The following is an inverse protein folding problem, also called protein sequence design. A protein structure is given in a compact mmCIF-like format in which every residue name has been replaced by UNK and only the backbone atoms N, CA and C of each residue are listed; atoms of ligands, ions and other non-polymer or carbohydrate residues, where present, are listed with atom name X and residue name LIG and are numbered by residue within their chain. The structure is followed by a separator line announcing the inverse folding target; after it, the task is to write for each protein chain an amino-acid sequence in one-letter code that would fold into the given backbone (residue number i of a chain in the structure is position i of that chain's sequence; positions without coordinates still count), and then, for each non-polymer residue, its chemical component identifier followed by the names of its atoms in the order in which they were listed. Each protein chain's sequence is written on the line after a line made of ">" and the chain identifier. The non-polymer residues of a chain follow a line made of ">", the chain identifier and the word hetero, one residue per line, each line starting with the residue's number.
data_IF_863096947399
#
_entry.id   IF_863096947399
#
_cell.length_a   1.000
_cell.length_b   1.000
_cell.length_c   1.000
_cell.angle_alpha   90.00
_cell.angle_beta   90.00
_cell.angle_gamma   90.00
#
_symmetry.space_group_name_H-M   'P 1'
#
loop_
_entity.id
_entity.type
_entity.pdbx_description
1 polymer ?
#
# COMPACT_ATOMS: atom_id res chain seq x y z
N UNK A 1 5.82 4.80 33.69
CA UNK A 1 5.88 5.30 32.41
C UNK A 1 6.04 4.35 31.81
N UNK A 2 4.86 3.61 31.35
CA UNK A 2 4.68 2.57 30.23
C UNK A 2 5.68 3.13 28.93
N UNK A 3 6.64 1.63 28.79
CA UNK A 3 7.06 1.76 27.80
C UNK A 3 6.08 1.85 26.02
N UNK A 4 6.37 2.72 25.56
CA UNK A 4 5.70 3.05 24.63
C UNK A 4 5.83 1.65 23.40
N UNK A 5 5.32 1.15 23.28
CA UNK A 5 5.55 -0.42 22.26
C UNK A 5 5.41 -0.05 20.78
N UNK A 6 6.17 0.22 19.75
CA UNK A 6 6.15 0.30 18.37
C UNK A 6 5.25 -1.07 17.69
N UNK A 7 4.43 -1.46 16.95
CA UNK A 7 4.32 -2.18 15.89
C UNK A 7 5.55 -2.69 14.80
N UNK A 8 5.78 -1.45 14.48
CA UNK A 8 7.82 -1.32 13.59
C UNK A 8 8.28 -0.54 14.09
N UNK A 9 9.40 -0.82 13.77
CA UNK A 9 10.39 0.57 14.27
C UNK A 9 11.71 0.15 13.44
N UNK A 10 12.17 0.88 12.61
CA UNK A 10 13.24 0.89 12.13
C UNK A 10 14.28 1.86 12.58
N UNK A 11 15.58 1.42 13.22
CA UNK A 11 16.79 1.93 13.79
C UNK A 11 18.29 2.38 13.25
N UNK A 12 18.60 3.28 12.43
CA UNK A 12 19.71 3.71 11.59
C UNK A 12 19.83 2.51 10.64
N UNK A 13 18.70 2.26 9.85
CA UNK A 13 18.71 1.20 8.84
C UNK A 13 19.78 2.12 7.51
N UNK A 14 20.67 1.20 6.85
CA UNK A 14 21.37 1.52 6.03
C UNK A 14 21.50 0.23 4.72
N UNK A 15 20.71 0.62 3.64
CA UNK A 15 20.97 -0.25 2.43
C UNK A 15 21.44 0.19 1.28
N UNK A 16 22.56 -0.63 0.59
CA UNK A 16 23.54 -0.19 -0.46
C UNK A 16 22.87 -1.26 -1.57
N UNK A 17 22.78 -1.00 -2.82
CA UNK A 17 22.72 -1.63 -4.16
C UNK A 17 23.99 -1.68 -5.20
N UNK A 18 24.75 -2.40 -4.50
CA UNK A 18 25.83 -2.32 -5.45
C UNK A 18 26.97 -1.15 -4.42
N UNK A 19 27.15 -0.24 -5.21
CA UNK A 19 28.15 0.92 -4.69
C UNK A 19 27.38 2.66 -4.28
N UNK A 20 25.71 2.01 -4.95
CA UNK A 20 24.84 2.90 -4.23
C UNK A 20 24.15 2.85 -3.12
N UNK A 21 24.34 3.79 -2.44
CA UNK A 21 23.73 3.80 -0.76
C UNK A 21 22.08 4.40 -1.31
N UNK A 22 21.20 3.97 -0.68
CA UNK A 22 19.58 4.10 -1.11
C UNK A 22 19.15 4.43 0.44
N UNK A 23 19.31 3.85 1.08
CA UNK A 23 18.78 4.13 2.47
C UNK A 23 20.24 4.20 3.52
N UNK A 24 20.26 5.58 3.99
CA UNK A 24 21.44 6.54 4.56
C UNK A 24 21.56 6.63 6.39
N UNK A 25 20.75 5.39 6.92
CA UNK A 25 20.01 5.38 8.13
C UNK A 25 18.67 6.05 8.56
N UNK A 26 17.81 5.41 7.44
CA UNK A 26 16.68 5.28 8.08
C UNK A 26 16.05 4.98 9.88
N UNK A 27 15.33 5.75 9.90
CA UNK A 27 14.81 5.51 11.85
C UNK A 27 12.90 6.25 11.49
N UNK A 28 12.31 4.91 11.47
CA UNK A 28 11.16 5.41 11.33
C UNK A 28 10.30 3.90 12.37
N UNK A 29 9.28 4.98 13.56
CA UNK A 29 8.70 4.64 14.59
C UNK A 29 7.03 4.58 13.84
N UNK A 30 6.04 3.53 14.29
CA UNK A 30 4.75 3.00 13.79
C UNK A 30 4.18 2.13 15.26
N UNK A 31 2.95 2.95 15.27
CA UNK A 31 2.44 2.78 16.51
C UNK A 31 1.48 1.84 16.32
N UNK A 32 0.99 0.81 17.09
CA UNK A 32 -0.29 0.25 16.96
C UNK A 32 -1.39 0.52 16.47
N UNK A 33 -2.21 0.37 15.67
CA UNK A 33 -3.52 0.67 14.94
C UNK A 33 -3.29 1.90 14.10
N UNK A 34 -2.00 2.07 13.80
CA UNK A 34 -1.27 3.48 13.29
C UNK A 34 -1.53 3.04 11.49
N UNK A 35 -2.55 4.05 11.21
CA UNK A 35 -2.15 4.06 9.70
C UNK A 35 -1.41 5.36 9.11
N UNK A 36 -0.38 4.87 8.56
CA UNK A 36 1.14 5.46 8.46
C UNK A 36 1.42 5.84 7.05
N UNK A 37 1.18 7.09 6.67
CA UNK A 37 1.92 6.97 5.25
C UNK A 37 3.60 7.11 5.19
N UNK A 38 4.31 6.71 4.30
CA UNK A 38 5.46 6.85 3.85
C UNK A 38 5.36 7.33 2.42
N UNK A 39 6.16 8.62 2.48
CA UNK A 39 6.00 9.83 1.39
C UNK A 39 7.43 10.05 1.24
N UNK A 40 7.16 10.74 -0.44
CA UNK A 40 8.66 11.05 -0.86
C UNK A 40 9.16 11.19 -2.45
N UNK A 41 9.72 11.66 -2.89
CA UNK A 41 10.22 12.20 -4.20
C UNK A 41 10.54 10.82 -4.60
N UNK A 42 10.41 10.68 -6.26
CA UNK A 42 10.84 9.33 -7.21
C UNK A 42 12.32 9.36 -6.43
N UNK A 43 12.65 7.91 -6.31
CA UNK A 43 13.51 7.46 -6.22
C UNK A 43 14.23 7.86 -4.13
N UNK A 44 14.02 8.45 -3.70
CA UNK A 44 13.88 8.64 -2.34
C UNK A 44 14.21 7.10 -1.49
N UNK A 45 13.85 5.95 -1.81
CA UNK A 45 13.98 4.57 -1.37
C UNK A 45 12.98 4.28 -0.74
N UNK A 46 11.86 4.72 -1.14
CA UNK A 46 10.22 4.31 -0.09
C UNK A 46 10.15 2.61 -0.86
N UNK A 47 9.86 2.12 -1.61
CA UNK A 47 10.10 0.69 -2.21
C UNK A 47 11.10 -0.02 -1.84
N UNK A 48 12.02 0.22 -1.76
CA UNK A 48 13.52 -0.19 -0.93
C UNK A 48 13.35 -0.46 0.46
N UNK A 49 12.60 0.86 1.56
CA UNK A 49 12.24 0.53 2.90
C UNK A 49 11.24 -0.90 2.87
N UNK A 50 10.10 -0.96 2.13
CA UNK A 50 9.31 -1.98 1.74
C UNK A 50 9.89 -3.23 1.80
N UNK A 51 10.73 -3.44 0.85
CA UNK A 51 11.60 -4.13 0.28
C UNK A 51 12.68 -5.12 1.83
N UNK A 52 12.92 -4.11 2.59
CA UNK A 52 13.96 -4.63 3.85
C UNK A 52 12.89 -4.98 4.84
N UNK A 53 11.38 -4.33 5.45
CA UNK A 53 10.50 -4.48 6.02
C UNK A 53 10.13 -6.16 5.64
N UNK A 54 9.53 -6.28 4.64
CA UNK A 54 9.41 -7.65 3.95
C UNK A 54 10.07 -8.80 3.90
N UNK A 55 11.60 -8.34 4.05
CA UNK A 55 12.25 -9.11 4.25
C UNK A 55 13.28 -9.82 2.36
N UNK A 56 12.80 -9.02 1.31
CA UNK A 56 13.10 -9.53 0.01
C UNK A 56 14.79 -8.27 0.16
N UNK A 57 14.99 -7.49 1.16
CA UNK A 57 16.11 -7.00 0.93
C UNK A 57 16.63 -6.97 2.39
N UNK A 58 17.68 -7.45 2.23
CA UNK A 58 18.71 -7.59 3.76
C UNK A 58 19.91 -6.08 4.22
N UNK A 59 19.50 -5.40 4.63
CA UNK A 59 20.42 -3.74 5.21
C UNK A 59 21.91 -3.99 5.55
N UNK A 60 22.17 -3.35 5.35
CA UNK A 60 24.20 -3.97 5.52
C UNK A 60 24.12 -3.59 7.19
N UNK A 61 23.17 -2.06 7.66
CA UNK A 61 23.71 -2.05 9.08
C UNK A 61 21.60 -1.45 9.45
N UNK A 62 21.91 -1.30 10.80
CA UNK A 62 20.19 -0.95 11.41
C UNK A 62 19.75 -2.08 12.03
N UNK A 63 18.87 -1.91 12.33
CA UNK A 63 17.76 -2.96 13.35
C UNK A 63 16.38 -2.55 12.70
N UNK A 64 16.00 -3.71 12.16
CA UNK A 64 14.08 -4.07 12.19
C UNK A 64 13.40 -4.61 12.73
N UNK A 65 12.61 -3.79 13.88
CA UNK A 65 11.83 -4.49 14.75
C UNK A 65 10.47 -4.95 14.44
N UNK A 66 9.93 -5.93 14.21
CA UNK A 66 8.22 -5.77 14.32
C UNK A 66 7.88 -6.91 16.13
N UNK A 67 6.97 -5.54 16.82
CA UNK A 67 6.48 -6.09 18.10
C UNK A 67 7.75 -6.35 19.02
N UNK A 68 8.75 -5.34 18.82
CA UNK A 68 10.21 -5.71 19.93
C UNK A 68 10.81 -6.86 19.57
N UNK A 69 10.81 -7.33 18.26
CA UNK A 69 11.53 -8.57 17.49
C UNK A 69 12.22 -8.22 16.54
N UNK A 70 13.63 -8.55 16.33
CA UNK A 70 13.99 -7.80 14.86
C UNK A 70 13.73 -9.32 14.36
N UNK A 71 13.55 -8.62 13.35
CA UNK A 71 13.13 -9.69 12.13
C UNK A 71 14.11 -9.25 10.44
N UNK A 72 15.13 -8.51 10.78
CA UNK A 72 16.81 -8.22 9.73
C UNK A 72 16.85 -9.86 9.42
N UNK A 73 16.46 -10.06 7.82
CA UNK A 73 17.55 -11.16 7.12
C UNK A 73 17.06 -12.19 7.31
N UNK A 74 15.76 -12.22 8.18
CA UNK A 74 14.39 -13.42 8.10
C UNK A 74 13.82 -13.60 6.07
N UNK A 75 13.69 -14.52 5.90
CA UNK A 75 13.12 -14.60 4.86
C UNK A 75 11.76 -14.24 4.89
N UNK A 76 11.06 -13.57 3.45
CA UNK A 76 9.50 -13.46 3.20
C UNK A 76 8.72 -13.77 4.41
N UNK A 77 8.60 -15.16 4.12
CA UNK A 77 7.64 -16.23 4.50
C UNK A 77 7.61 -16.16 5.73
N UNK A 78 9.06 -16.18 6.49
CA UNK A 78 8.96 -16.53 7.81
C UNK A 78 8.82 -15.03 8.89
N UNK A 79 8.59 -13.66 8.04
CA UNK A 79 8.46 -12.10 8.14
C UNK A 79 6.67 -12.19 8.11
N UNK A 80 6.25 -13.39 6.82
CA UNK A 80 4.71 -13.06 6.83
C UNK A 80 3.88 -13.99 7.57
N UNK A 81 4.67 -15.12 8.29
CA UNK A 81 4.34 -15.90 9.49
C UNK A 81 4.15 -15.02 10.87
N UNK A 82 5.29 -13.99 10.69
CA UNK A 82 4.82 -13.54 11.89
C UNK A 82 3.70 -12.06 12.28
N UNK A 83 3.08 -11.80 10.97
CA UNK A 83 1.93 -11.24 10.98
C UNK A 83 2.61 -9.80 10.07
N UNK A 84 3.39 -9.61 9.63
CA UNK A 84 3.78 -8.48 8.38
C UNK A 84 3.13 -9.10 6.90
N UNK A 85 1.76 -8.42 6.97
CA UNK A 85 1.77 -8.66 5.41
C UNK A 85 2.19 -7.49 4.34
N UNK A 86 2.63 -7.79 2.75
CA UNK A 86 2.90 -7.00 2.08
C UNK A 86 1.84 -6.92 0.67
N UNK A 87 1.12 -5.95 0.62
CA UNK A 87 0.77 -6.22 -1.20
C UNK A 87 1.55 -5.80 -2.22
N UNK A 88 1.43 -6.61 -3.43
CA UNK A 88 2.73 -6.84 -4.27
C UNK A 88 1.72 -6.15 -5.52
N UNK A 89 2.64 -4.96 -6.50
CA UNK A 89 2.54 -4.69 -7.05
C UNK A 89 1.74 -5.58 -8.72
N UNK A 90 2.34 -6.48 -8.29
CA UNK A 90 2.40 -7.82 -9.30
C UNK A 90 1.75 -9.00 -8.54
N UNK A 91 0.65 -8.60 -7.61
CA UNK A 91 0.21 -9.94 -7.22
C UNK A 91 -0.45 -11.05 -8.26
N UNK A 92 0.06 -12.24 -7.83
CA UNK A 92 -0.07 -13.37 -8.37
C UNK A 92 -1.47 -13.75 -8.10
N UNK A 93 -2.47 -13.28 -9.21
CA UNK A 93 -3.70 -14.14 -8.98
C UNK A 93 -3.70 -15.52 -9.44
N UNK A 94 -4.39 -16.56 -8.93
CA UNK A 94 -4.42 -17.71 -9.70
C UNK A 94 -5.76 -17.58 -10.12
N UNK A 95 -5.83 -17.15 -11.67
CA UNK A 95 -6.58 -16.79 -12.18
C UNK A 95 -7.79 -18.39 -12.87
N UNK A 96 -7.00 -19.59 -12.45
CA UNK A 96 -7.95 -20.58 -12.69
C UNK A 96 -8.80 -21.01 -11.58
N UNK A 97 -8.63 -20.16 -10.56
CA UNK A 97 -8.86 -20.36 -8.91
C UNK A 97 -10.01 -19.52 -8.93
N UNK A 98 -11.34 -20.22 -8.19
CA UNK A 98 -12.52 -19.05 -7.49
C UNK A 98 -11.81 -18.27 -7.01
N UNK A 99 -12.62 -17.17 -5.86
CA UNK A 99 -12.43 -15.81 -5.72
C UNK A 99 -12.24 -16.19 -4.46
N UNK A 100 -12.84 -17.09 -3.79
CA UNK A 100 -12.64 -17.51 -2.05
C UNK A 100 -11.46 -18.27 -2.42
N UNK A 101 -11.24 -18.92 -3.18
CA UNK A 101 -9.66 -19.95 -3.14
C UNK A 101 -8.49 -19.28 -3.10
N UNK A 102 -8.46 -18.08 -3.59
CA UNK A 102 -7.72 -17.09 -3.65
C UNK A 102 -7.22 -16.81 -2.09
N UNK A 103 -8.31 -16.20 -1.65
CA UNK A 103 -8.76 -15.87 -0.33
C UNK A 103 -7.89 -16.40 0.82
N UNK A 104 -8.24 -17.95 0.57
CA UNK A 104 -8.04 -19.04 1.28
C UNK A 104 -6.73 -19.62 0.86
N UNK A 105 -6.30 -19.49 -0.28
CA UNK A 105 -4.66 -20.14 -0.11
C UNK A 105 -3.75 -18.74 0.51
N UNK A 106 -4.34 -17.52 0.36
CA UNK A 106 -3.45 -16.52 1.28
C UNK A 106 -3.19 -16.73 2.59
N UNK A 107 -4.67 -17.17 2.76
CA UNK A 107 -4.98 -17.20 4.33
C UNK A 107 -3.96 -18.65 5.11
N UNK A 108 -4.14 -19.87 4.33
CA UNK A 108 -3.40 -20.48 4.35
C UNK A 108 -1.98 -20.56 4.52
N UNK A 109 -1.14 -19.83 3.74
CA UNK A 109 0.37 -19.27 3.51
C UNK A 109 0.91 -18.69 5.15
N UNK A 110 -0.26 -17.95 5.69
CA UNK A 110 0.16 -17.41 6.60
C UNK A 110 0.14 -17.89 8.17
N UNK A 111 -0.81 -19.06 7.77
CA UNK A 111 -0.91 -20.01 9.09
C UNK A 111 -0.21 -21.38 9.01
N UNK A 112 0.29 -21.13 8.19
CA UNK A 112 1.35 -22.78 7.65
C UNK A 112 2.77 -22.51 8.97
N UNK A 113 2.68 -23.25 9.73
CA UNK A 113 3.69 -23.96 10.47
C UNK A 113 5.03 -25.05 10.02
N UNK A 114 4.46 -25.55 9.39
CA UNK A 114 4.91 -26.53 8.18
C UNK A 114 4.16 -27.36 7.01
N UNK A 115 4.73 -27.29 5.76
CA UNK A 115 4.11 -28.09 4.84
C UNK A 115 4.40 -29.28 5.23
N UNK A 116 3.55 -30.26 5.64
CA UNK A 116 3.35 -31.81 6.07
C UNK A 116 3.44 -32.08 4.46
N UNK A 117 3.52 -33.25 4.35
CA UNK A 117 3.13 -34.11 2.49
C UNK A 117 1.87 -34.34 2.48
N UNK A 118 1.14 -34.12 2.82
CA UNK A 118 -0.48 -33.86 2.43
C UNK A 118 -1.20 -32.69 1.98
N UNK A 119 -1.91 -33.31 0.80
CA UNK A 119 -1.79 -32.36 -0.38
C UNK A 119 -2.62 -31.01 0.22
N UNK A 120 -2.01 -29.82 -0.04
CA UNK A 120 -2.35 -28.63 -0.08
C UNK A 120 -4.00 -28.06 0.18
N UNK A 121 -4.62 -29.05 -1.09
CA UNK A 121 -5.98 -29.10 -1.51
C UNK A 121 -6.96 -29.54 -0.66
N UNK A 122 -6.51 -30.56 0.24
CA UNK A 122 -7.79 -31.41 0.74
C UNK A 122 -7.81 -30.71 2.22
N UNK A 123 -6.23 -29.91 2.66
CA UNK A 123 -6.70 -29.11 3.81
C UNK A 123 -7.49 -27.48 3.80
N UNK A 124 -7.07 -27.27 2.20
CA UNK A 124 -7.57 -25.77 2.01
C UNK A 124 -9.34 -26.05 2.25
N UNK A 125 -10.04 -27.10 2.01
CA UNK A 125 -11.54 -26.97 1.72
C UNK A 125 -11.64 -27.53 3.04
N UNK A 126 -11.03 -28.51 3.88
CA UNK A 126 -11.72 -29.09 5.17
C UNK A 126 -11.60 -28.07 6.47
N UNK A 127 -10.51 -26.67 5.97
CA UNK A 127 -9.93 -25.64 7.56
C UNK A 127 -11.71 -24.43 7.23
N UNK A 128 -12.73 -24.77 7.97
CA UNK A 128 -13.62 -24.18 8.04
C UNK A 128 -13.14 -22.53 8.38
N UNK A 129 -12.13 -22.21 9.13
CA UNK A 129 -11.55 -21.05 9.78
C UNK A 129 -10.86 -20.57 8.61
N UNK A 130 -10.19 -20.99 7.58
CA UNK A 130 -9.79 -19.88 6.41
C UNK A 130 -11.11 -20.02 5.25
N UNK A 131 -11.96 -20.78 5.47
CA UNK A 131 -13.38 -20.42 4.74
C UNK A 131 -14.39 -19.34 5.52
N UNK A 132 -14.62 -19.34 6.49
CA UNK A 132 -14.94 -18.50 7.23
C UNK A 132 -14.04 -16.98 7.15
N UNK A 133 -12.85 -17.06 7.33
CA UNK A 133 -12.00 -15.88 7.06
C UNK A 133 -12.07 -15.41 5.73
N UNK A 134 -12.47 -16.15 4.22
CA UNK A 134 -12.19 -15.45 3.20
C UNK A 134 -13.82 -15.37 2.78
N UNK A 135 -14.87 -15.69 3.37
CA UNK A 135 -16.14 -15.00 3.57
C UNK A 135 -16.29 -13.79 4.30
N UNK A 136 -15.74 -13.45 4.89
CA UNK A 136 -15.41 -12.57 5.68
C UNK A 136 -15.11 -11.09 5.04
N UNK A 137 -13.51 -11.55 4.32
CA UNK A 137 -12.81 -10.87 3.58
C UNK A 137 -13.57 -10.78 2.24
N UNK A 138 -14.55 -11.56 1.18
CA UNK A 138 -15.52 -11.47 0.39
C UNK A 138 -16.81 -10.58 0.79
N UNK A 139 -16.91 -10.43 1.63
CA UNK A 139 -18.54 -9.71 1.90
C UNK A 139 -17.47 -8.02 2.59
N UNK A 140 -16.88 -7.76 3.03
CA UNK A 140 -15.92 -6.52 3.19
C UNK A 140 -15.59 -5.71 1.66
N UNK A 141 -15.08 -6.84 0.75
CA UNK A 141 -14.80 -6.43 -0.35
C UNK A 141 -15.98 -6.10 -1.47
N UNK A 142 -17.22 -6.70 -0.81
CA UNK A 142 -18.53 -6.61 -2.06
C UNK A 142 -18.27 -7.76 -3.37
N UNK A 143 -17.75 -8.73 -2.96
CA UNK A 143 -17.27 -9.82 -3.79
C UNK A 143 -18.10 -11.07 -3.44
N UNK A 144 -19.16 -10.95 -2.21
CA UNK A 144 -19.53 -12.09 -1.79
C UNK A 144 -20.39 -12.69 -2.77
N UNK A 145 -21.42 -12.32 -3.73
CA UNK A 145 -21.90 -12.58 -4.42
C UNK A 145 -21.28 -13.41 -5.96
N UNK A 146 -19.98 -12.99 -6.17
CA UNK A 146 -18.89 -13.99 -6.78
C UNK A 146 -17.69 -14.60 -6.15
N UNK A 147 -18.32 -15.31 -4.96
CA UNK A 147 -17.05 -16.23 -4.40
C UNK A 147 -16.62 -17.48 -4.84
N UNK A 148 -17.62 -17.66 -5.51
CA UNK A 148 -17.43 -19.40 -6.35
C UNK A 148 -16.98 -18.86 -8.02
N UNK A 149 -16.93 -17.54 -8.51
CA UNK A 149 -16.66 -16.75 -9.45
C UNK A 149 -14.90 -17.09 -10.08
N UNK A 150 -14.55 -17.91 -10.95
CA UNK A 150 -12.91 -17.95 -11.79
C UNK A 150 -12.61 -16.49 -11.68
N UNK A 151 -11.26 -16.17 -11.17
CA UNK A 151 -10.71 -14.72 -10.67
C UNK A 151 -10.23 -14.19 -12.38
N UNK A 152 -10.12 -14.86 -13.60
CA UNK A 152 -10.60 -14.54 -14.89
C UNK A 152 -11.49 -13.80 -15.43
N UNK A 153 -12.53 -14.35 -14.72
CA UNK A 153 -13.97 -13.52 -14.74
C UNK A 153 -14.16 -12.09 -14.38
N UNK A 154 -13.25 -12.14 -13.89
CA UNK A 154 -13.61 -10.46 -12.82
C UNK A 154 -12.95 -9.26 -13.62
N UNK A 155 -14.07 -8.64 -13.70
CA UNK A 155 -13.76 -6.87 -14.56
C UNK A 155 -12.46 -6.37 -13.59
N UNK A 156 -11.54 -5.66 -14.40
CA UNK A 156 -10.22 -4.99 -13.48
C UNK A 156 -10.63 -4.67 -12.26
N UNK A 157 -11.34 -3.89 -11.97
CA UNK A 157 -11.62 -2.86 -10.81
C UNK A 157 -11.85 -4.21 -9.74
N UNK A 158 -12.37 -5.41 -10.13
CA UNK A 158 -12.89 -6.59 -9.33
C UNK A 158 -11.49 -7.08 -8.72
N UNK A 159 -10.78 -7.41 -9.38
CA UNK A 159 -9.53 -8.34 -9.75
C UNK A 159 -8.19 -6.87 -8.67
N UNK A 160 -8.85 -6.15 -8.58
CA UNK A 160 -8.06 -4.93 -7.94
C UNK A 160 -8.32 -4.93 -6.33
N UNK A 161 -9.98 -5.32 -5.99
CA UNK A 161 -10.24 -5.01 -4.75
C UNK A 161 -9.73 -6.68 -4.32
N UNK A 162 -9.64 -7.76 -5.16
CA UNK A 162 -9.38 -8.99 -4.79
C UNK A 162 -7.54 -9.05 -3.81
N UNK A 163 -7.12 -8.14 -4.94
CA UNK A 163 -5.61 -8.15 -4.52
C UNK A 163 -5.45 -7.42 -3.48
N UNK A 164 -6.10 -6.39 -2.94
CA UNK A 164 -6.34 -6.13 -1.99
C UNK A 164 -6.63 -7.03 -0.59
N UNK A 165 -7.42 -7.06 -1.10
CA UNK A 165 -8.07 -8.67 -0.01
C UNK A 165 -6.68 -9.73 0.25
N UNK A 166 -6.37 -9.97 -0.18
CA UNK A 166 -5.33 -11.06 -0.09
C UNK A 166 -3.88 -10.72 0.61
N UNK A 167 -3.88 -8.79 0.94
CA UNK A 167 -3.07 -8.67 1.54
C UNK A 167 -3.37 -8.61 3.44
N UNK A 168 -4.83 -8.63 3.47
CA UNK A 168 -5.29 -8.71 4.78
C UNK A 168 -5.16 -10.33 5.25
N UNK A 169 -5.68 -11.13 3.97
CA UNK A 169 -5.54 -12.75 4.26
C UNK A 169 -4.67 -13.25 5.56
N UNK A 170 -5.09 -13.88 5.88
CA UNK A 170 -4.36 -14.58 7.29
C UNK A 170 -4.00 -13.87 8.65
N UNK A 171 -5.08 -12.39 8.35
CA UNK A 171 -5.01 -11.74 10.16
C UNK A 171 -4.24 -10.96 10.29
N UNK A 172 -3.50 -10.53 9.22
CA UNK A 172 -1.52 -9.45 9.91
C UNK A 172 -1.94 -8.26 10.82
N UNK A 173 -0.92 -8.26 11.56
CA UNK A 173 -0.93 -7.40 12.12
C UNK A 173 -0.34 -5.91 11.91
N UNK A 174 0.29 -5.81 10.75
CA UNK A 174 0.84 -5.01 10.04
C UNK A 174 0.84 -5.20 8.34
N UNK A 175 0.28 -4.21 7.61
CA UNK A 175 -0.25 -4.66 6.01
C UNK A 175 0.77 -3.36 5.51
N UNK A 176 1.59 -3.90 4.89
CA UNK A 176 2.87 -2.97 4.23
C UNK A 176 1.30 -2.93 2.42
N UNK A 177 1.24 -1.54 1.86
CA UNK A 177 0.36 -1.12 0.69
C UNK A 177 1.37 -0.23 -0.26
N UNK A 178 2.00 -0.67 -1.24
CA UNK A 178 2.42 -0.06 -2.47
C UNK A 178 1.97 0.26 -3.23
N UNK A 179 1.01 1.78 -3.34
CA UNK A 179 0.49 2.74 -4.18
C UNK A 179 -1.18 1.90 -4.29
N UNK A 180 -1.52 2.02 -3.49
CA UNK A 180 -3.33 0.78 -3.50
C UNK A 180 -4.07 1.63 -3.64
N UNK A 181 -4.09 3.13 -4.44
CA UNK A 181 -5.19 4.07 -5.24
C UNK A 181 -4.45 4.50 -6.83
N UNK A 182 -2.98 3.37 -7.11
CA UNK A 182 -2.95 4.14 -8.09
C UNK A 182 -3.43 3.73 -9.70
N UNK A 183 -4.00 4.19 -10.62
CA UNK A 183 -4.50 4.16 -11.97
C UNK A 183 -5.99 4.23 -11.77
N UNK A 184 -6.36 4.81 -10.45
CA UNK A 184 -7.61 4.81 -10.24
C UNK A 184 -8.41 6.10 -10.57
N UNK A 185 -9.51 6.40 -10.99
CA UNK A 185 -10.40 7.43 -11.11
C UNK A 185 -10.87 7.88 -9.25
N UNK A 186 -10.97 9.33 -9.26
CA UNK A 186 -11.00 10.09 -8.02
C UNK A 186 -11.99 9.01 -7.32
N UNK A 187 -12.99 8.34 -7.44
CA UNK A 187 -14.00 8.30 -7.31
C UNK A 187 -13.81 6.10 -6.83
N UNK A 188 -13.42 5.82 -7.74
CA UNK A 188 -12.28 4.55 -6.91
C UNK A 188 -12.02 4.82 -5.94
N UNK A 189 -10.66 6.05 -6.26
CA UNK A 189 -10.03 6.21 -5.00
C UNK A 189 -10.38 6.49 -3.94
N UNK A 190 -11.58 7.22 -3.79
CA UNK A 190 -12.15 7.59 -2.03
C UNK A 190 -13.02 5.78 -1.91
N UNK A 191 -13.34 5.11 -2.44
CA UNK A 191 -14.11 3.96 -2.08
C UNK A 191 -13.06 3.00 -1.71
N UNK A 192 -11.68 3.09 -2.39
CA UNK A 192 -10.91 2.46 -2.05
C UNK A 192 -10.08 2.98 -0.51
N UNK A 193 -9.97 4.21 -0.25
CA UNK A 193 -9.81 4.59 1.12
C UNK A 193 -10.51 4.02 2.29
N UNK A 194 -12.25 4.27 1.65
CA UNK A 194 -12.93 3.92 3.07
C UNK A 194 -12.66 2.54 2.92
N UNK A 195 -12.80 1.77 2.03
CA UNK A 195 -12.62 -0.05 2.02
C UNK A 195 -11.14 0.07 2.99
N UNK A 196 -10.09 1.08 3.13
CA UNK A 196 -8.58 0.43 4.16
C UNK A 196 -9.20 0.98 5.18
N UNK A 197 -9.92 1.66 5.33
CA UNK A 197 -10.52 2.12 6.77
C UNK A 197 -10.98 0.96 7.47
N UNK A 198 -11.94 0.75 6.86
CA UNK A 198 -12.49 -0.66 7.38
C UNK A 198 -11.96 -2.11 7.46
N UNK A 199 -10.82 -2.36 6.45
CA UNK A 199 -9.81 -3.28 6.24
C UNK A 199 -8.96 -3.30 7.67
N UNK A 200 -8.30 -1.87 7.80
CA UNK A 200 -7.19 -1.86 8.71
C UNK A 200 -7.65 -1.47 9.87
N UNK A 201 -9.11 -1.68 10.65
CA UNK A 201 -9.80 -1.49 11.61
C UNK A 201 -8.94 -2.78 12.68
N UNK A 202 -8.24 -1.81 13.70
CA UNK A 202 -7.51 -2.81 14.73
C UNK A 202 -6.15 -3.39 14.19
N UNK A 203 -5.62 -2.68 12.88
CA UNK A 203 -4.39 -3.25 12.33
C UNK A 203 -3.73 -1.94 12.28
N UNK A 204 -2.34 -2.44 12.26
CA UNK A 204 -1.52 -1.34 11.71
C UNK A 204 -1.14 -1.74 10.17
N UNK A 205 -1.18 -0.48 9.63
CA UNK A 205 -0.76 0.23 7.93
C UNK A 205 0.37 1.13 7.75
N UNK A 206 1.38 0.45 6.95
CA UNK A 206 2.11 1.64 6.33
C UNK A 206 1.66 2.01 4.61
N UNK A 207 1.43 2.64 4.11
CA UNK A 207 1.09 2.77 2.66
C UNK A 207 2.05 3.84 2.20
N UNK A 208 2.86 3.40 0.92
CA UNK A 208 3.36 5.03 0.18
C UNK A 208 2.38 4.97 -1.12
N UNK A 209 1.97 6.17 -0.86
CA UNK A 209 1.12 7.21 -1.84
C UNK A 209 1.33 8.19 -2.77
N UNK A 210 1.28 8.07 -3.52
CA UNK A 210 1.55 9.51 -4.47
C UNK A 210 0.68 11.04 -4.67
N UNK A 211 -0.40 10.25 -4.28
CA UNK A 211 -1.59 11.21 -4.25
C UNK A 211 -1.85 11.91 -2.61
N UNK A 212 -0.96 12.74 -2.80
CA UNK A 212 -1.47 13.64 -1.24
C UNK A 212 -2.79 14.03 -0.93
N UNK A 213 -4.23 13.80 -1.56
CA UNK A 213 -5.51 13.49 -0.90
C UNK A 213 -5.69 12.97 -0.52
N UNK A 214 -5.46 11.60 -0.83
CA UNK A 214 -4.83 10.26 -0.10
C UNK A 214 -4.39 10.11 0.49
N UNK A 215 -3.43 10.63 1.24
CA UNK A 215 -2.35 10.22 2.20
C UNK A 215 -3.04 11.46 3.41
N UNK A 216 -3.84 12.42 3.22
CA UNK A 216 -4.05 13.71 4.08
C UNK A 216 -5.17 13.02 4.56
N UNK A 217 -6.41 12.18 4.24
CA UNK A 217 -7.20 11.71 4.32
C UNK A 217 -7.58 10.50 5.21
N UNK A 218 -6.29 9.49 4.40
CA UNK A 218 -6.33 8.29 5.48
C UNK A 218 -5.50 8.38 6.53
N UNK A 219 -4.17 9.04 6.45
CA UNK A 219 -3.05 8.68 7.40
C UNK A 219 -3.38 9.39 8.37
N UNK A 220 -3.07 8.53 9.82
CA UNK A 220 -2.62 9.51 10.85
C UNK A 220 -1.86 10.18 11.13
N UNK A 221 -0.58 9.18 10.53
CA UNK A 221 0.64 9.85 10.53
C UNK A 221 1.76 9.87 9.15
N UNK A 222 2.50 10.68 9.44
CA UNK A 222 3.26 10.60 7.88
C UNK A 222 4.83 10.64 7.88
N UNK A 223 5.50 9.92 7.34
CA UNK A 223 6.94 10.52 7.05
C UNK A 223 7.48 10.25 5.94
N UNK A 224 8.36 11.55 6.17
CA UNK A 224 8.52 12.30 4.81
C UNK A 224 10.16 11.70 4.21
N UNK A 225 10.31 10.67 3.28
CA UNK A 225 11.40 9.85 2.98
C UNK A 225 12.20 10.64 1.91
N UNK A 226 13.49 11.30 1.93
CA UNK A 226 14.31 12.00 0.77
C UNK A 226 15.92 11.71 0.83
N UNK A 227 16.19 11.30 -0.10
CA UNK A 227 17.64 10.73 -0.30
C UNK A 227 17.88 9.45 0.85
N UNK A 228 17.15 8.59 0.96
CA UNK A 228 17.51 8.07 1.93
C UNK A 228 17.33 7.84 3.10
N UNK A 229 17.08 9.00 3.98
CA UNK A 229 16.41 9.64 5.09
C UNK A 229 15.39 9.63 4.96
N UNK A 230 14.43 10.07 6.46
CA UNK A 230 12.98 10.09 6.94
C UNK A 230 13.92 11.89 7.37
N UNK A 231 13.26 13.29 6.79
CA UNK A 231 13.58 14.51 7.11
C UNK A 231 12.80 14.63 7.91
N UNK A 232 10.78 14.29 8.12
CA UNK A 232 9.90 14.68 8.78
C UNK A 232 9.34 13.84 9.26
N UNK A 233 8.60 13.46 9.76
CA UNK A 233 7.40 12.71 11.11
C UNK A 233 6.97 13.50 11.86
N UNK A 234 5.32 13.46 11.44
CA UNK A 234 4.42 14.07 12.13
C UNK A 234 3.08 13.73 11.90
N UNK A 235 1.82 14.53 12.26
CA UNK A 235 0.02 14.45 12.22
C UNK A 235 0.45 15.13 10.11
N UNK A 236 -0.83 14.92 9.67
CA UNK A 236 -1.05 15.35 8.51
C UNK A 236 -0.78 16.91 8.21
N UNK A 237 -1.10 17.78 9.10
CA UNK A 237 -1.20 19.12 9.43
C UNK A 237 0.33 19.21 9.51
N UNK A 238 1.19 18.68 10.33
CA UNK A 238 2.46 19.19 10.92
C UNK A 238 3.53 19.31 9.29
N UNK A 239 3.32 18.18 8.90
CA UNK A 239 3.49 17.65 7.26
C UNK A 239 3.44 18.58 6.24
N UNK A 240 2.34 18.98 6.47
CA UNK A 240 1.41 20.10 5.59
C UNK A 240 2.30 21.20 5.72
N UNK A 241 2.34 21.56 7.10
CA UNK A 241 3.64 23.18 7.39
C UNK A 241 4.48 22.85 7.53
N UNK A 242 5.06 21.88 7.24
CA UNK A 242 6.60 21.86 7.31
C UNK A 242 7.58 22.18 5.92
N UNK A 243 8.60 23.14 6.61
CA UNK A 243 9.47 24.26 5.60
C UNK A 243 10.22 23.00 4.54
N UNK A 244 10.93 21.97 5.40
CA UNK A 244 11.73 21.01 4.82
C UNK A 244 10.72 20.34 3.52
N UNK A 245 9.98 19.70 4.10
CA UNK A 245 8.90 19.13 3.10
C UNK A 245 8.38 19.64 2.19
N UNK A 246 7.77 21.24 2.29
CA UNK A 246 7.83 21.81 1.13
C UNK A 246 8.92 22.74 -0.19
N UNK A 247 10.00 22.16 0.57
CA UNK A 247 10.92 22.45 -0.43
C UNK A 247 10.92 20.98 -0.86
N UNK A 248 11.08 20.03 -0.48
CA UNK A 248 11.39 18.80 -1.17
C UNK A 248 9.86 18.85 -2.34
N UNK A 249 8.89 18.76 -1.35
CA UNK A 249 7.48 19.20 -2.80
C UNK A 249 6.99 20.65 -3.42
N UNK A 250 8.04 21.36 -4.14
CA UNK A 250 7.84 22.42 -4.27
C UNK A 250 7.51 23.01 -6.07
N UNK A 251 5.79 21.91 -5.83
CA UNK A 251 4.89 21.96 -7.13
C UNK A 251 3.83 20.91 -6.58
N UNK A 252 3.93 20.19 -5.59
CA UNK A 252 3.35 18.99 -5.58
C UNK A 252 1.90 19.87 -4.13
N UNK A 253 2.12 20.84 -3.27
CA UNK A 253 0.97 20.91 -2.75
C UNK A 253 0.11 21.94 -3.14
N UNK A 254 0.72 22.93 -4.21
CA UNK A 254 -0.08 23.87 -5.56
C UNK A 254 -0.75 23.43 -5.58
N UNK A 255 -1.16 21.88 -6.03
CA UNK A 255 -2.71 21.81 -6.76
C UNK A 255 -3.30 21.28 -5.94
N UNK A 256 -3.10 20.94 -5.11
CA UNK A 256 -4.58 20.75 -4.45
C UNK A 256 -5.74 21.81 -4.17
N UNK A 257 -4.83 23.11 -3.76
CA UNK A 257 -5.72 24.29 -3.41
C UNK A 257 -6.72 24.53 -4.64
N UNK A 258 -6.31 24.21 -5.60
CA UNK A 258 -6.38 25.48 -6.81
C UNK A 258 -7.23 25.41 -8.25
N UNK A 259 -8.83 24.16 -8.21
CA UNK A 259 -9.58 23.23 -8.92
C UNK A 259 -10.85 24.11 -8.27
N UNK A 260 -10.80 24.87 -7.74
CA UNK A 260 -12.36 25.41 -8.04
C UNK A 260 -13.03 27.00 -8.56
N UNK A 261 -13.65 26.83 -10.08
CA UNK A 261 -13.45 27.88 -10.23
C UNK A 261 -12.65 27.95 -11.33
N UNK A 262 -13.12 27.95 -12.50
CA UNK A 262 -13.25 28.25 -14.15
C UNK A 262 -14.01 27.52 -15.09
N UNK A 263 -15.70 27.39 -14.55
CA UNK A 263 -16.17 27.48 -15.71
C UNK A 263 -16.91 28.96 -16.40
N UNK A 264 -16.64 29.53 -17.43
CA UNK A 264 -17.43 30.60 -17.47
C UNK A 264 -16.96 31.96 -18.83
N UNK A 265 -17.51 31.82 -19.55
CA UNK A 265 -17.21 32.94 -20.38
C UNK A 265 -16.60 33.18 -21.51
N UNK A 266 -16.35 32.71 -22.66
CA UNK A 266 -16.25 33.15 -24.14
C UNK A 266 -16.44 32.47 -25.06
N UNK A 267 -17.88 32.47 -25.47
CA UNK A 267 -18.64 32.70 -26.61
C UNK A 267 -18.37 34.03 -27.12
N UNK A 268 -17.56 34.49 -28.47
CA UNK A 268 -17.71 35.40 -29.23
C UNK A 268 -17.09 35.57 -30.46
N UNK A 269 -17.40 35.36 -31.88
CA UNK A 269 -16.81 36.21 -32.86
C UNK A 269 -15.24 36.24 -33.51
N UNK A 270 -15.51 35.84 -34.80
CA UNK A 270 -15.25 36.27 -35.80
C UNK A 270 -15.83 35.45 -37.21
N UNK A 271 -16.90 35.78 -38.24
CA UNK A 271 -16.82 35.81 -39.42
C UNK A 271 -15.70 36.61 -40.00
N UNK A 272 -15.44 36.11 -41.41
CA UNK A 272 -14.90 37.21 -42.68
C UNK A 272 -13.79 36.19 -42.99
N UNK A 273 -12.93 36.06 -43.76
CA UNK A 273 -13.58 36.43 -45.38
C UNK A 273 -12.95 35.05 -46.29
N UNK A 274 -13.57 35.40 -47.40
CA UNK A 274 -13.34 34.86 -48.93
C UNK A 274 -12.05 35.04 -49.29
N UNK A 275 -12.10 34.28 -50.45
CA UNK A 275 -11.25 34.13 -51.50
C UNK A 275 -9.82 33.63 -51.97
N UNK A 276 -9.68 32.80 -53.03
CA UNK A 276 -8.35 32.57 -53.65
C UNK A 276 -8.30 30.79 -53.90
N UNK A 277 -9.00 30.93 -55.14
CA UNK A 277 -8.38 30.20 -56.26
C UNK A 277 -7.89 30.59 -57.45
N UNK A 278 -7.11 30.30 -58.39
CA UNK A 278 -6.99 28.41 -58.91
C UNK A 278 -5.34 27.43 -59.38
N UNK A 279 -5.47 26.86 -60.53
CA UNK A 279 -5.37 25.57 -60.43
C UNK A 279 -3.72 25.51 -60.98
N UNK A 280 -3.33 23.89 -60.81
CA UNK A 280 -2.82 23.37 -62.12
C UNK A 280 -2.97 21.50 -61.20
#
# INVERSE_FOLDING_TARGET
>A
MTAQTWTLELENVVYRAGATEILSGVDLRIGPGELHALIGPNGAGKSTVFDVISGRLRPQSGRVLFNDRDIRGLPPHAIRRRGVSRAFQLTALFDGLSIADNLRIAALGAHATRFSSDTPWRRLHSRVDLANEADRLLDMLGLGARRDDRVDALPYAQRRLLELGLAFAGEPSLVLLDEPTAGMSRDEARRTVALLRTLGEGRTLLIVEHDMSVVFELAHHISVLAQGIVIASGEPEDIRNDAGVRRVYAGAFAEGDGQGNNEGNGEAARQGDEAGRPPR
#
